data_IF_048620490488
#
_entry.id   IF_048620490488
#
_cell.length_a   1.000
_cell.length_b   1.000
_cell.length_c   1.000
_cell.angle_alpha   90.00
_cell.angle_beta   90.00
_cell.angle_gamma   90.00
#
_symmetry.space_group_name_H-M   'P 1'
#
loop_
_entity.id
_entity.type
_entity.pdbx_description
1 polymer ?
#
# COMPACT_ATOMS: atom_id res chain seq x y z
N UNK A 1 -9.59 -11.25 12.68
CA UNK A 1 -7.74 -11.45 12.80
C UNK A 1 -6.99 -12.27 10.96
N UNK A 2 -6.09 -11.46 11.55
CA UNK A 2 -4.78 -11.79 10.84
C UNK A 2 -4.14 -12.86 11.08
N UNK A 3 -3.54 -14.22 10.02
CA UNK A 3 -2.70 -15.07 10.45
C UNK A 3 -1.27 -15.61 9.58
N UNK A 4 -0.43 -16.05 10.00
CA UNK A 4 0.48 -16.22 9.75
C UNK A 4 0.46 -16.62 7.79
N UNK A 5 -0.63 -17.20 7.21
CA UNK A 5 -1.16 -16.97 6.06
C UNK A 5 -1.46 -16.05 5.13
N UNK A 6 -1.52 -14.80 6.17
CA UNK A 6 -1.42 -13.43 5.25
C UNK A 6 -0.48 -13.22 4.70
N UNK A 7 1.00 -13.73 5.58
CA UNK A 7 2.38 -12.92 5.23
C UNK A 7 2.95 -14.50 4.59
N UNK A 8 2.56 -15.69 3.55
CA UNK A 8 3.35 -16.45 3.32
C UNK A 8 3.82 -16.30 2.49
N UNK A 9 5.22 -16.48 2.17
CA UNK A 9 6.04 -16.76 0.81
C UNK A 9 7.39 -15.99 1.60
N UNK A 10 8.56 -15.87 0.12
CA UNK A 10 9.73 -15.20 0.88
C UNK A 10 9.81 -14.17 0.53
N UNK A 11 10.87 -13.71 1.56
CA UNK A 11 11.04 -11.90 1.55
C UNK A 11 12.12 -11.53 2.10
N UNK A 12 12.69 -10.85 1.60
CA UNK A 12 13.82 -9.91 1.67
C UNK A 12 13.97 -8.34 2.03
N UNK A 13 15.00 -8.39 3.07
CA UNK A 13 15.07 -6.47 3.87
C UNK A 13 15.68 -5.83 2.86
N UNK A 14 15.25 -4.67 2.63
CA UNK A 14 15.35 -4.05 1.77
C UNK A 14 16.89 -3.07 3.13
N UNK A 15 16.92 -3.37 4.11
CA UNK A 15 18.45 -2.47 4.42
C UNK A 15 19.42 -2.91 3.78
N UNK A 16 19.95 -4.09 3.16
CA UNK A 16 21.47 -4.23 2.53
C UNK A 16 21.11 -3.47 0.97
N UNK A 17 20.27 -2.95 0.36
CA UNK A 17 19.71 -2.35 -0.81
C UNK A 17 19.84 -0.79 -0.48
N UNK A 18 20.12 -0.62 0.51
CA UNK A 18 20.48 0.64 1.15
C UNK A 18 22.23 0.92 1.71
N UNK A 19 22.57 0.00 1.85
CA UNK A 19 23.65 -0.35 2.13
C UNK A 19 24.97 -0.38 0.80
N UNK A 20 24.62 -1.02 -0.49
CA UNK A 20 25.33 -1.08 -1.63
C UNK A 20 24.41 0.04 -2.30
N UNK A 21 23.96 0.86 -1.82
CA UNK A 21 23.38 2.31 -2.89
C UNK A 21 22.30 1.78 -4.02
N UNK A 22 21.49 0.28 -4.11
CA UNK A 22 20.21 0.50 -4.98
C UNK A 22 19.05 0.93 -4.75
N UNK A 23 19.38 1.97 -3.51
CA UNK A 23 18.00 2.62 -3.14
C UNK A 23 18.29 4.37 -3.04
N UNK A 24 19.75 4.60 -4.00
CA UNK A 24 19.89 5.95 -3.94
C UNK A 24 18.88 6.84 -4.48
N UNK A 25 18.66 6.01 -5.43
CA UNK A 25 17.20 6.54 -6.32
C UNK A 25 15.94 7.52 -5.80
N UNK A 26 15.74 6.22 -4.78
CA UNK A 26 14.18 6.39 -3.83
C UNK A 26 14.92 7.71 -2.80
N UNK A 27 15.83 7.24 -2.04
CA UNK A 27 16.38 8.78 -1.33
C UNK A 27 16.46 9.67 -1.55
N UNK A 28 17.17 10.17 -2.96
CA UNK A 28 17.48 11.58 -4.04
C UNK A 28 15.64 11.71 -4.02
N UNK A 29 14.63 11.43 -4.57
CA UNK A 29 13.55 11.59 -4.69
C UNK A 29 12.98 11.86 -3.71
N UNK A 30 12.76 11.01 -2.56
CA UNK A 30 12.44 11.52 -1.28
C UNK A 30 12.60 13.21 -0.77
N UNK A 31 13.98 13.18 -0.96
CA UNK A 31 14.52 15.05 -1.00
C UNK A 31 14.26 15.48 -1.61
N UNK A 32 13.81 15.06 -3.33
CA UNK A 32 13.01 15.97 -3.54
C UNK A 32 11.81 16.59 -3.59
N UNK A 33 10.91 15.95 -2.63
CA UNK A 33 9.48 15.85 -2.36
C UNK A 33 9.54 16.65 -0.70
N UNK A 34 10.76 16.66 -0.03
CA UNK A 34 10.49 17.49 0.91
C UNK A 34 10.39 18.86 0.92
N UNK A 35 9.34 19.45 1.92
CA UNK A 35 8.90 20.59 1.85
C UNK A 35 10.08 21.25 1.97
N UNK A 36 11.00 20.88 3.10
CA UNK A 36 12.51 21.45 3.75
C UNK A 36 13.48 21.36 2.88
N UNK A 37 13.98 21.85 1.85
CA UNK A 37 14.61 22.36 0.92
C UNK A 37 15.94 22.16 1.33
N UNK A 38 16.44 22.00 2.52
CA UNK A 38 17.60 21.71 3.60
C UNK A 38 17.93 19.96 3.41
N UNK A 39 16.98 19.20 3.12
CA UNK A 39 16.41 18.24 2.94
C UNK A 39 17.65 17.43 2.15
N UNK A 40 18.83 16.44 2.28
CA UNK A 40 19.49 16.00 0.98
C UNK A 40 19.45 14.58 0.96
N UNK A 41 19.52 13.97 -0.18
CA UNK A 41 19.12 12.63 -0.36
C UNK A 41 20.38 11.76 0.66
N UNK A 42 21.51 12.17 1.19
CA UNK A 42 22.39 12.04 2.14
C UNK A 42 21.24 11.71 3.84
N UNK A 43 20.60 13.00 3.89
CA UNK A 43 19.41 13.12 5.51
C UNK A 43 18.98 11.65 5.27
N UNK A 44 18.13 11.37 3.91
CA UNK A 44 17.09 10.08 4.10
C UNK A 44 17.78 9.17 3.61
N UNK A 45 19.12 8.50 3.20
CA UNK A 45 19.81 7.84 2.94
C UNK A 45 20.33 7.60 4.55
N UNK A 46 21.07 7.50 5.68
CA UNK A 46 21.38 7.75 7.09
C UNK A 46 20.13 7.57 7.55
N UNK A 47 18.66 8.22 7.40
CA UNK A 47 17.25 8.07 7.85
C UNK A 47 17.03 6.82 8.02
N UNK A 48 17.22 5.88 6.59
CA UNK A 48 16.56 5.04 6.16
C UNK A 48 17.17 3.85 7.22
N UNK A 49 18.58 3.92 6.75
CA UNK A 49 19.97 2.75 7.39
C UNK A 49 19.32 2.71 8.72
N UNK A 50 19.12 3.86 9.71
CA UNK A 50 19.08 3.58 11.04
C UNK A 50 17.68 2.81 11.00
N UNK A 51 16.81 3.53 10.82
CA UNK A 51 15.12 2.93 10.40
C UNK A 51 14.80 1.59 9.90
N UNK A 52 15.51 0.78 9.06
CA UNK A 52 15.06 -0.33 8.27
C UNK A 52 16.13 -0.98 8.93
N UNK A 53 17.34 -0.91 9.63
CA UNK A 53 18.01 -1.90 10.35
C UNK A 53 17.60 -2.88 10.90
N UNK A 54 18.00 -4.20 10.04
CA UNK A 54 17.44 -5.76 10.58
C UNK A 54 18.70 -6.47 10.14
N UNK A 55 18.91 -7.36 11.39
CA UNK A 55 19.62 -8.65 11.47
C UNK A 55 19.66 -9.71 10.32
N UNK A 56 17.90 -10.08 9.84
CA UNK A 56 17.79 -11.07 9.31
C UNK A 56 17.81 -10.50 7.79
N UNK A 57 18.08 -10.74 6.70
CA UNK A 57 18.05 -10.31 5.44
C UNK A 57 17.02 -11.42 4.53
N UNK A 58 16.51 -12.20 4.86
CA UNK A 58 15.87 -12.81 4.56
C UNK A 58 14.94 -13.74 5.57
N UNK A 59 13.38 -13.33 5.42
CA UNK A 59 12.63 -14.58 5.91
C UNK A 59 11.44 -15.23 4.58
N UNK A 60 10.76 -16.47 5.32
CA UNK A 60 10.20 -17.24 4.51
C UNK A 60 9.27 -17.63 5.83
N UNK A 61 8.30 -17.66 5.48
CA UNK A 61 6.69 -18.21 5.88
C UNK A 61 6.26 -18.85 4.94
N UNK A 62 6.00 -20.48 6.10
CA UNK A 62 5.35 -21.69 5.12
C UNK A 62 4.50 -22.21 6.16
N UNK A 63 3.01 -22.19 6.05
CA UNK A 63 2.12 -22.73 7.41
C UNK A 63 2.14 -21.40 8.56
N UNK A 64 2.39 -22.30 9.52
CA UNK A 64 2.75 -21.85 11.13
C UNK A 64 4.68 -21.37 11.36
N UNK A 65 5.16 -21.76 10.39
CA UNK A 65 6.56 -21.82 10.45
C UNK A 65 7.32 -20.13 9.89
N UNK A 66 7.86 -19.90 10.59
CA UNK A 66 8.74 -18.47 10.09
C UNK A 66 10.33 -18.63 10.37
N UNK A 67 11.13 -18.80 9.09
CA UNK A 67 12.27 -19.07 8.96
C UNK A 67 13.44 -17.60 8.99
N UNK A 68 13.60 -17.30 9.41
CA UNK A 68 14.87 -16.53 9.14
C UNK A 68 16.18 -16.46 9.06
N UNK A 69 16.65 -15.74 8.19
CA UNK A 69 17.52 -15.85 7.15
C UNK A 69 19.21 -14.89 7.55
N UNK A 70 19.93 -14.97 8.46
CA UNK A 70 21.04 -13.96 8.63
C UNK A 70 22.20 -13.72 7.29
N UNK A 71 22.62 -12.52 7.78
CA UNK A 71 23.75 -12.19 6.80
C UNK A 71 24.89 -12.93 6.67
N UNK A 72 25.14 -13.54 7.55
CA UNK A 72 26.43 -14.35 7.91
C UNK A 72 25.92 -16.35 7.09
N UNK A 73 24.60 -16.16 6.79
CA UNK A 73 23.76 -17.12 6.04
C UNK A 73 23.44 -18.30 6.82
N UNK A 74 23.35 -18.21 8.64
CA UNK A 74 22.88 -18.92 9.32
C UNK A 74 21.34 -18.82 9.23
N UNK A 75 20.57 -19.73 9.39
CA UNK A 75 19.16 -19.82 8.70
C UNK A 75 18.57 -20.46 10.50
N UNK A 76 17.73 -19.96 11.16
CA UNK A 76 16.41 -20.09 12.07
C UNK A 76 15.64 -19.92 11.12
N UNK A 77 14.15 -21.75 12.31
CA UNK A 77 13.11 -21.46 12.32
C UNK A 77 12.13 -22.32 13.24
N UNK A 78 11.03 -21.58 13.52
CA UNK A 78 9.82 -21.98 14.49
C UNK A 78 9.01 -22.13 14.11
N UNK A 79 8.04 -22.93 14.91
CA UNK A 79 6.49 -22.31 14.52
C UNK A 79 6.27 -21.74 15.42
N UNK A 80 5.33 -21.09 15.34
CA UNK A 80 4.70 -19.70 15.96
C UNK A 80 3.19 -20.01 15.90
N UNK A 81 2.55 -19.34 17.04
CA UNK A 81 1.14 -19.38 17.45
C UNK A 81 0.59 -17.82 17.50
N UNK A 82 -0.40 -17.56 16.63
CA UNK A 82 -1.12 -15.65 17.13
C UNK A 82 -1.45 -15.76 18.53
N UNK A 83 -0.89 -14.28 18.89
CA UNK A 83 -0.62 -14.02 20.38
C UNK A 83 -1.62 -12.61 20.43
N UNK A 84 -2.78 -12.03 19.12
CA UNK A 84 -3.50 -11.10 19.51
C UNK A 84 -2.54 -10.00 18.35
N UNK A 85 -2.79 -8.83 18.87
CA UNK A 85 -2.55 -7.46 17.98
C UNK A 85 -2.76 -6.74 19.04
N UNK A 86 -1.65 -5.47 18.56
CA UNK A 86 -1.88 -4.42 19.42
C UNK A 86 -1.61 -2.72 18.08
N UNK A 87 -2.76 -2.22 18.45
CA UNK A 87 -2.58 -0.92 17.94
C UNK A 87 -1.89 0.19 18.38
N UNK A 88 -0.98 1.06 17.35
CA UNK A 88 0.22 1.76 17.43
C UNK A 88 -0.87 3.42 17.83
N UNK A 89 -0.90 3.96 18.91
CA UNK A 89 -1.65 5.38 18.60
C UNK A 89 -0.81 6.18 18.47
N UNK A 90 -1.22 7.11 17.86
CA UNK A 90 -0.74 8.78 17.95
C UNK A 90 -0.98 9.51 19.14
N UNK A 91 -0.72 10.95 18.96
CA UNK A 91 -0.44 11.54 20.11
C UNK A 91 -1.62 12.04 20.48
N UNK A 92 -2.60 12.26 19.43
CA UNK A 92 -4.68 12.16 20.05
C UNK A 92 -5.36 11.23 20.68
N UNK A 93 -4.35 10.13 20.43
CA UNK A 93 -4.81 8.60 20.73
C UNK A 93 -5.79 7.99 19.53
N UNK A 94 -5.46 8.16 18.34
CA UNK A 94 -5.95 8.07 16.92
C UNK A 94 -5.07 6.58 16.92
N UNK A 95 -5.68 5.55 16.11
CA UNK A 95 -5.18 4.08 15.91
C UNK A 95 -3.97 4.64 14.51
N UNK A 96 -2.60 4.49 14.19
CA UNK A 96 -1.93 5.06 12.91
C UNK A 96 -1.74 3.69 12.57
N UNK A 97 -1.28 2.60 13.13
CA UNK A 97 -1.34 1.27 12.96
C UNK A 97 -1.63 0.42 13.80
N UNK A 98 -1.63 -1.23 13.16
CA UNK A 98 -1.84 -2.55 14.41
C UNK A 98 -1.15 -3.54 14.16
N UNK A 99 -0.35 -3.69 14.95
CA UNK A 99 0.80 -4.72 14.79
C UNK A 99 0.08 -6.25 15.39
N UNK A 100 0.09 -7.09 14.57
CA UNK A 100 0.11 -8.38 14.95
C UNK A 100 0.51 -8.99 15.09
N UNK A 101 0.49 -9.88 16.13
CA UNK A 101 1.57 -10.71 17.59
C UNK A 101 1.38 -11.87 17.41
N UNK A 102 2.79 -12.69 17.16
CA UNK A 102 3.06 -14.13 17.11
C UNK A 102 4.07 -14.27 18.24
N UNK A 103 3.75 -15.93 18.72
CA UNK A 103 5.06 -15.76 19.78
C UNK A 103 5.35 -17.69 19.72
N UNK A 104 6.33 -17.96 20.08
CA UNK A 104 6.91 -19.34 19.84
C UNK A 104 7.60 -19.76 21.42
N UNK A 105 7.50 -20.77 21.98
CA UNK A 105 8.37 -21.51 22.95
C UNK A 105 9.94 -21.97 22.52
N UNK A 106 10.30 -21.97 21.46
CA UNK A 106 11.95 -21.98 20.79
C UNK A 106 13.10 -21.04 21.20
N UNK A 107 13.87 -21.44 21.88
CA UNK A 107 15.09 -20.85 22.42
C UNK A 107 15.90 -20.90 21.13
N UNK A 108 15.62 -21.46 19.90
CA UNK A 108 16.63 -21.19 18.47
C UNK A 108 15.96 -20.19 17.90
N UNK A 109 15.04 -19.60 18.03
CA UNK A 109 14.49 -18.63 16.91
C UNK A 109 14.01 -17.43 18.01
N UNK A 110 13.87 -15.96 17.35
CA UNK A 110 12.98 -14.86 18.35
C UNK A 110 11.58 -15.48 18.91
N UNK A 111 11.70 -15.56 20.01
CA UNK A 111 10.17 -15.79 20.76
C UNK A 111 9.17 -14.79 20.22
N UNK A 112 9.27 -13.21 20.56
CA UNK A 112 8.05 -12.95 19.80
C UNK A 112 8.41 -11.95 18.14
N UNK A 113 7.58 -12.05 17.36
CA UNK A 113 7.13 -11.42 16.46
C UNK A 113 6.10 -10.83 16.23
N UNK A 114 6.28 -9.62 15.62
CA UNK A 114 5.23 -8.22 15.35
C UNK A 114 5.14 -8.45 13.63
N UNK A 115 3.93 -8.24 13.08
CA UNK A 115 3.89 -7.38 11.44
C UNK A 115 2.78 -6.54 11.67
N UNK A 116 3.36 -5.39 10.81
CA UNK A 116 2.46 -4.64 10.54
C UNK A 116 2.63 -4.26 8.99
N UNK A 117 1.62 -4.42 8.33
CA UNK A 117 1.39 -4.47 7.20
C UNK A 117 0.06 -2.81 6.66
N UNK A 118 0.13 -2.40 5.69
CA UNK A 118 -0.28 -1.51 5.21
C UNK A 118 -2.09 -1.47 4.60
N UNK A 119 -2.15 -3.24 4.56
CA UNK A 119 -3.20 -3.68 4.38
C UNK A 119 -4.46 -3.60 5.47
N UNK A 120 -5.68 -3.24 5.11
CA UNK A 120 -7.03 -2.86 5.98
C UNK A 120 -7.41 -4.32 5.80
N UNK A 121 -7.40 -5.11 5.47
CA UNK A 121 -8.17 -6.24 4.97
C UNK A 121 -7.51 -7.21 4.98
N UNK A 122 -8.34 -8.65 5.51
CA UNK A 122 -7.18 -9.88 5.30
C UNK A 122 -7.04 -10.02 3.83
N UNK A 123 -5.35 -10.60 3.50
CA UNK A 123 -5.26 -10.98 1.90
C UNK A 123 -3.85 -10.83 1.88
N UNK A 124 -3.12 -11.54 1.29
CA UNK A 124 -1.65 -11.37 0.88
C UNK A 124 -1.14 -10.22 0.94
N UNK A 125 0.22 -9.85 1.88
CA UNK A 125 0.78 -9.14 2.12
C UNK A 125 1.71 -8.89 0.79
N UNK A 126 1.66 -7.04 0.19
CA UNK A 126 2.81 -7.32 -1.02
C UNK A 126 4.17 -6.67 -0.10
N UNK A 127 4.09 -6.12 0.95
CA UNK A 127 5.22 -5.13 1.64
C UNK A 127 4.81 -5.36 3.15
N UNK A 128 5.62 -5.96 4.09
CA UNK A 128 5.61 -5.42 5.51
C UNK A 128 6.55 -4.69 6.59
N UNK A 129 6.17 -4.36 7.44
CA UNK A 129 7.50 -4.39 8.85
C UNK A 129 7.81 -5.40 9.38
N UNK A 130 8.68 -5.84 9.96
CA UNK A 130 8.54 -7.13 11.23
C UNK A 130 9.16 -6.46 12.06
N UNK A 131 8.87 -6.67 13.64
CA UNK A 131 10.10 -6.41 14.33
C UNK A 131 9.99 -8.21 15.31
N UNK A 132 11.23 -8.41 15.65
CA UNK A 132 11.08 -9.62 16.34
C UNK A 132 12.20 -9.58 17.80
N UNK A 133 12.32 -10.25 18.11
CA UNK A 133 13.41 -10.45 19.46
C UNK A 133 12.82 -11.19 21.10
N UNK A 134 13.33 -11.37 21.73
CA UNK A 134 13.12 -12.32 22.91
C UNK A 134 12.77 -11.43 24.48
N UNK A 135 12.37 -9.86 24.26
CA UNK A 135 12.19 -9.26 25.67
C UNK A 135 10.65 -8.92 25.44
N UNK A 136 10.02 -9.28 24.33
CA UNK A 136 8.59 -9.64 24.73
C UNK A 136 7.87 -8.18 23.57
N UNK A 137 6.32 -8.77 23.37
CA UNK A 137 6.26 -7.24 22.49
C UNK A 137 6.03 -6.25 23.34
N UNK A 138 6.01 -5.88 24.04
CA UNK A 138 6.10 -4.30 24.64
C UNK A 138 7.36 -3.51 24.19
N UNK A 139 8.50 -4.55 24.21
CA UNK A 139 10.09 -4.48 23.72
C UNK A 139 10.05 -3.77 22.32
N UNK A 140 9.40 -4.76 21.81
CA UNK A 140 8.93 -4.25 20.16
C UNK A 140 8.63 -3.50 19.88
N UNK A 141 7.10 -2.80 20.37
CA UNK A 141 6.46 -1.61 20.37
C UNK A 141 7.03 -0.69 20.62
N UNK A 142 8.04 -0.37 21.70
CA UNK A 142 9.18 0.76 21.83
C UNK A 142 10.16 0.81 20.97
N UNK A 143 10.72 0.11 20.37
CA UNK A 143 12.01 0.01 19.45
C UNK A 143 11.86 0.84 18.68
N UNK A 144 13.03 2.00 18.02
CA UNK A 144 13.51 2.51 16.99
C UNK A 144 13.24 2.30 15.73
N UNK A 145 13.60 0.88 15.25
CA UNK A 145 13.84 0.67 14.01
C UNK A 145 12.11 0.28 13.24
N UNK A 146 12.35 0.21 12.02
CA UNK A 146 11.14 0.15 11.19
C UNK A 146 11.53 -0.93 10.21
N UNK A 147 11.79 -2.50 10.51
CA UNK A 147 12.61 -3.16 9.41
C UNK A 147 11.58 -3.49 8.11
N UNK A 148 11.79 -3.51 6.73
CA UNK A 148 11.30 -3.50 5.76
C UNK A 148 10.95 -4.41 4.87
N UNK A 149 10.25 -5.10 4.84
CA UNK A 149 10.33 -6.12 4.04
C UNK A 149 9.76 -6.55 2.67
N UNK A 150 10.11 -6.89 1.52
CA UNK A 150 9.20 -6.94 0.58
C UNK A 150 9.07 -8.68 -0.30
N UNK A 151 8.50 -9.03 -1.29
CA UNK A 151 8.88 -10.04 -1.97
C UNK A 151 9.89 -10.72 -2.33
N UNK A 152 10.63 -11.66 -2.31
CA UNK A 152 12.11 -12.17 -2.58
C UNK A 152 11.99 -12.20 -4.13
N UNK A 153 11.48 -12.19 -4.94
CA UNK A 153 11.06 -12.18 -5.95
C UNK A 153 11.30 -10.83 -7.01
N UNK A 154 11.23 -9.93 -6.09
CA UNK A 154 10.79 -8.55 -6.92
C UNK A 154 12.45 -8.08 -7.38
N UNK A 155 12.88 -7.48 -8.81
CA UNK A 155 13.61 -6.86 -8.93
C UNK A 155 14.27 -5.45 -8.05
N UNK A 156 15.27 -4.97 -8.38
CA UNK A 156 15.90 -3.47 -7.73
C UNK A 156 14.91 -2.45 -8.51
N UNK A 157 14.46 -2.54 -9.71
CA UNK A 157 13.84 -1.51 -10.38
C UNK A 157 12.33 -1.98 -10.21
N UNK A 158 11.60 -2.88 -9.85
CA UNK A 158 10.27 -3.05 -9.09
C UNK A 158 10.32 -2.50 -7.83
N UNK A 159 11.25 -2.68 -7.06
CA UNK A 159 11.49 -1.97 -5.55
C UNK A 159 11.28 -0.75 -5.74
N UNK A 160 12.14 0.35 -6.67
CA UNK A 160 12.64 1.46 -6.49
C UNK A 160 10.90 1.81 -7.42
N UNK A 161 10.07 1.14 -8.01
CA UNK A 161 8.92 1.61 -8.48
C UNK A 161 7.81 1.20 -7.75
N UNK A 162 7.72 0.54 -6.62
CA UNK A 162 6.99 0.61 -5.60
C UNK A 162 7.39 1.69 -4.63
N UNK A 163 8.44 1.52 -4.14
CA UNK A 163 9.06 2.44 -3.41
C UNK A 163 8.46 4.23 -3.57
N UNK A 164 8.44 4.13 -4.79
CA UNK A 164 8.57 5.79 -5.56
C UNK A 164 7.01 6.04 -6.16
N UNK A 165 5.97 5.23 -6.44
CA UNK A 165 5.06 5.03 -6.60
C UNK A 165 3.94 4.69 -5.35
N UNK A 166 4.70 4.27 -4.35
CA UNK A 166 3.75 4.42 -3.03
C UNK A 166 4.14 5.92 -2.58
N UNK A 167 4.71 6.96 -2.71
CA UNK A 167 5.02 8.47 -2.24
C UNK A 167 3.88 9.16 -1.61
N UNK A 168 2.73 8.86 -2.18
CA UNK A 168 1.69 9.25 -1.51
C UNK A 168 0.89 8.41 -0.43
N UNK A 169 1.25 8.67 0.82
CA UNK A 169 1.36 7.87 2.06
C UNK A 169 -0.48 7.35 1.71
N UNK A 170 -0.77 5.62 1.99
CA UNK A 170 -1.78 5.17 1.29
C UNK A 170 -2.98 5.44 1.96
N UNK A 171 -3.49 6.91 1.66
CA UNK A 171 -4.44 7.12 1.15
C UNK A 171 -5.07 6.36 0.26
N UNK A 172 -5.58 5.19 0.51
CA UNK A 172 -6.61 4.76 -1.26
C UNK A 172 -7.14 5.73 -1.20
N UNK A 173 -7.59 6.05 -2.57
CA UNK A 173 -7.83 7.07 -3.28
C UNK A 173 -9.68 6.58 -2.98
N UNK A 174 -10.20 7.48 -1.98
CA UNK A 174 -11.46 7.11 -1.62
C UNK A 174 -12.84 7.04 -2.19
N UNK A 175 -12.31 7.51 -3.80
CA UNK A 175 -13.23 7.75 -4.93
C UNK A 175 -13.39 6.54 -5.70
N UNK A 176 -14.05 5.38 -4.76
CA UNK A 176 -14.31 3.68 -5.34
C UNK A 176 -14.90 4.06 -6.44
N UNK A 177 -15.89 5.02 -5.97
CA UNK A 177 -17.55 4.80 -6.56
C UNK A 177 -17.21 5.71 -8.56
N UNK A 178 -16.22 6.26 -8.62
CA UNK A 178 -16.04 6.76 -9.65
C UNK A 178 -15.43 5.50 -10.69
N UNK A 179 -15.10 4.08 -10.24
CA UNK A 179 -15.14 3.06 -10.77
C UNK A 179 -16.59 2.87 -11.56
N UNK A 180 -17.14 2.70 -12.58
CA UNK A 180 -18.32 2.25 -12.79
C UNK A 180 -18.67 0.57 -12.35
N UNK A 181 -17.20 -0.54 -12.41
CA UNK A 181 -17.32 -1.80 -12.05
C UNK A 181 -17.23 -1.87 -10.18
N UNK A 182 -16.92 -1.03 -10.05
CA UNK A 182 -16.66 -0.60 -8.07
C UNK A 182 -17.82 -0.53 -8.12
N UNK A 183 -18.81 0.59 -8.70
CA UNK A 183 -20.26 1.19 -8.39
C UNK A 183 -20.75 -0.01 -8.52
N UNK A 184 -21.14 -0.88 -9.32
CA UNK A 184 -22.15 -2.19 -9.50
C UNK A 184 -22.13 -2.78 -8.48
N UNK A 185 -20.92 -3.02 -7.95
CA UNK A 185 -20.36 -3.54 -6.40
C UNK A 185 -21.15 -3.49 -5.47
N UNK A 186 -20.92 -2.21 -5.26
CA UNK A 186 -21.54 -1.66 -3.91
C UNK A 186 -22.54 -1.22 -4.30
N UNK A 187 -23.56 -1.53 -5.42
CA UNK A 187 -25.12 -1.48 -5.14
C UNK A 187 -25.89 -2.30 -5.01
N UNK A 188 -25.06 -4.12 -5.01
CA UNK A 188 -25.33 -5.15 -5.21
C UNK A 188 -25.44 -5.42 -2.86
N UNK A 189 -23.76 -4.77 -2.73
CA UNK A 189 -23.64 -4.62 -1.27
C UNK A 189 -24.47 -3.91 -0.63
N UNK A 190 -24.97 -2.63 -1.36
CA UNK A 190 -25.87 -2.15 -0.26
C UNK A 190 -27.13 -2.59 -0.04
N UNK A 191 -27.17 -3.07 -1.16
CA UNK A 191 -28.71 -3.95 -1.38
C UNK A 191 -29.17 -4.76 -0.43
N UNK A 192 -27.50 -5.82 -0.38
CA UNK A 192 -27.68 -7.01 0.64
C UNK A 192 -27.99 -6.68 1.73
N UNK A 193 -27.33 -5.57 2.09
CA UNK A 193 -27.38 -4.88 3.98
C UNK A 193 -28.72 -4.09 3.82
N UNK A 194 -29.24 -3.76 3.04
CA UNK A 194 -30.92 -3.31 3.58
C UNK A 194 -32.07 -4.09 3.24
N UNK A 195 -31.93 -5.21 2.42
CA UNK A 195 -32.46 -6.63 2.75
C UNK A 195 -32.07 -7.26 4.53
N UNK A 196 -31.36 -6.84 4.71
CA UNK A 196 -30.81 -7.79 5.70
C UNK A 196 -31.98 -7.31 6.81
N UNK A 197 -31.84 -5.26 7.12
CA UNK A 197 -32.52 -4.79 8.01
C UNK A 197 -33.83 -4.55 7.88
N UNK A 198 -34.29 -4.50 6.55
CA UNK A 198 -35.89 -4.39 6.02
C UNK A 198 -36.09 -5.81 4.90
N UNK A 199 -36.25 -6.88 5.83
CA UNK A 199 -36.86 -8.18 5.06
C UNK A 199 -38.32 -8.13 4.11
N UNK A 200 -39.34 -6.81 4.58
CA UNK A 200 -40.01 -6.85 3.91
C UNK A 200 -39.93 -6.24 2.59
N UNK A 201 -39.30 -5.31 2.51
CA UNK A 201 -39.23 -4.59 1.35
C UNK A 201 -37.96 -5.19 0.60
N UNK A 202 -37.77 -6.17 0.77
CA UNK A 202 -36.33 -7.03 -0.15
C UNK A 202 -36.36 -7.08 -1.29
N UNK A 203 -37.86 -7.28 -1.95
CA UNK A 203 -38.01 -7.24 -3.47
C UNK A 203 -37.70 -6.37 -4.38
N UNK A 204 -37.81 -4.92 -3.25
CA UNK A 204 -37.85 -3.62 -3.93
C UNK A 204 -36.47 -3.22 -4.20
N UNK A 205 -35.73 -3.92 -2.95
CA UNK A 205 -34.26 -3.07 -2.90
C UNK A 205 -33.47 -3.91 -4.46
N UNK A 206 -33.86 -5.25 -4.40
CA UNK A 206 -32.94 -6.24 -5.32
C UNK A 206 -33.44 -5.27 -6.46
N UNK A 207 -34.73 -5.58 -7.10
CA UNK A 207 -35.42 -4.72 -8.40
C UNK A 207 -34.67 -3.25 -8.37
N UNK A 208 -34.87 -2.21 -7.65
CA UNK A 208 -34.23 -0.90 -7.90
C UNK A 208 -32.38 -0.83 -8.22
N UNK A 209 -31.75 -1.98 -7.42
CA UNK A 209 -30.66 -2.12 -7.47
C UNK A 209 -30.20 -2.76 -8.47
N UNK A 210 -30.81 -3.65 -9.25
CA UNK A 210 -30.67 -4.43 -10.46
C UNK A 210 -31.20 -3.13 -11.92
N UNK A 211 -31.81 -2.50 -12.04
CA UNK A 211 -32.17 -1.54 -12.76
C UNK A 211 -31.23 -0.41 -12.82
N UNK A 212 -30.67 -0.12 -11.60
CA UNK A 212 -29.49 0.85 -11.60
C UNK A 212 -28.35 0.71 -11.95
N UNK A 213 -28.13 -1.06 -11.62
CA UNK A 213 -26.89 -1.64 -12.50
C UNK A 213 -26.64 -1.36 -13.77
N UNK A 214 -28.33 -2.12 -14.35
CA UNK A 214 -27.74 -1.85 -15.62
C UNK A 214 -27.53 -0.35 -16.51
N UNK A 215 -28.29 0.60 -15.86
CA UNK A 215 -27.53 2.32 -15.96
C UNK A 215 -26.32 2.44 -15.98
N UNK A 216 -25.61 1.51 -15.48
CA UNK A 216 -24.02 1.60 -15.08
C UNK A 216 -23.48 0.83 -15.96
N UNK A 217 -23.76 -0.13 -16.32
CA UNK A 217 -23.47 -1.48 -17.40
C UNK A 217 -23.44 -0.61 -18.89
N UNK A 218 -24.48 0.35 -19.12
CA UNK A 218 -24.60 1.00 -20.26
C UNK A 218 -23.60 2.01 -20.21
N UNK A 219 -23.33 3.06 -18.92
CA UNK A 219 -22.49 4.05 -19.26
C UNK A 219 -20.78 3.48 -19.57
N UNK A 220 -20.86 2.62 -18.79
CA UNK A 220 -19.15 1.31 -18.61
C UNK A 220 -19.08 0.93 -20.27
N UNK A 221 -20.18 0.76 -20.75
CA UNK A 221 -19.94 0.13 -22.51
C UNK A 221 -19.51 1.56 -23.50
N UNK A 222 -20.18 2.87 -23.35
CA UNK A 222 -20.08 3.46 -23.24
C UNK A 222 -18.45 4.53 -23.45
N UNK A 223 -18.25 4.21 -21.78
CA UNK A 223 -16.56 4.80 -21.99
C UNK A 223 -15.78 3.71 -22.78
N UNK A 224 -15.95 2.80 -22.49
CA UNK A 224 -14.84 1.34 -23.02
C UNK A 224 -14.93 2.00 -24.47
N UNK A 225 -16.13 2.16 -25.27
CA UNK A 225 -15.95 2.44 -26.60
C UNK A 225 -15.36 3.63 -27.19
N UNK A 226 -15.57 4.69 -26.25
CA UNK A 226 -14.88 5.61 -26.31
C UNK A 226 -13.61 6.09 -26.30
N UNK A 227 -13.11 4.80 -25.17
CA UNK A 227 -11.48 4.85 -25.09
C UNK A 227 -10.81 3.89 -26.38
N UNK A 228 -11.55 3.22 -26.40
CA UNK A 228 -11.29 2.24 -27.52
C UNK A 228 -10.93 2.79 -28.97
N UNK A 229 -11.93 3.94 -29.13
CA UNK A 229 -11.80 4.88 -30.13
C UNK A 229 -10.60 6.17 -30.13
N UNK A 230 -10.29 6.14 -29.21
CA UNK A 230 -9.39 6.95 -29.16
C UNK A 230 -7.78 6.84 -29.68
N UNK A 231 -7.23 7.99 -30.47
CA UNK A 231 -6.18 7.77 -30.84
C UNK A 231 -5.00 7.85 -29.88
N UNK A 232 -5.54 8.90 -28.73
CA UNK A 232 -4.54 9.29 -27.54
C UNK A 232 -5.21 8.67 -26.24
N UNK A 233 -4.36 7.86 -26.01
CA UNK A 233 -4.98 6.89 -24.26
C UNK A 233 -4.42 7.47 -23.11
N UNK A 234 -4.19 9.22 -23.21
CA UNK A 234 -3.22 9.61 -21.83
C UNK A 234 -4.46 10.89 -21.91
N UNK A 235 -5.25 11.19 -20.29
CA UNK A 235 -5.71 12.44 -19.77
C UNK A 235 -5.32 13.13 -18.95
N UNK A 236 -5.41 14.63 -19.08
CA UNK A 236 -4.29 15.45 -18.13
C UNK A 236 -5.73 16.48 -17.26
N UNK A 237 -5.42 16.64 -16.52
CA UNK A 237 -6.21 17.40 -15.45
C UNK A 237 -5.30 18.29 -14.85
N UNK A 238 -5.75 19.70 -14.77
CA UNK A 238 -5.21 20.35 -14.31
C UNK A 238 -5.76 21.51 -12.90
N UNK A 239 -6.16 19.92 -12.57
CA UNK A 239 -7.03 20.46 -10.92
C UNK A 239 -6.97 18.72 -10.17
N UNK A 240 -7.25 18.75 -9.15
CA UNK A 240 -7.38 16.98 -8.68
C UNK A 240 -8.31 16.24 -9.41
N UNK A 241 -7.14 15.08 -8.56
CA UNK A 241 -7.05 14.04 -9.62
C UNK A 241 -8.26 12.80 -9.15
N UNK A 242 -9.91 12.77 -8.90
CA UNK A 242 -10.47 11.72 -7.83
C UNK A 242 -10.67 10.86 -8.57
N UNK A 243 -10.00 10.46 -10.26
CA UNK A 243 -10.52 9.84 -11.17
C UNK A 243 -9.40 8.58 -11.66
N UNK A 244 -8.80 8.24 -10.69
CA UNK A 244 -7.71 6.80 -10.50
C UNK A 244 -8.32 5.39 -10.61
N UNK A 245 -9.33 5.13 -9.93
CA UNK A 245 -10.24 3.75 -10.53
C UNK A 245 -10.84 3.82 -11.76
N UNK A 246 -11.44 5.06 -12.45
CA UNK A 246 -11.60 5.55 -13.60
C UNK A 246 -11.02 4.75 -14.91
N UNK A 247 -9.53 5.83 -14.56
CA UNK A 247 -8.56 5.73 -15.36
C UNK A 247 -8.02 4.63 -15.65
N UNK A 248 -7.75 3.64 -14.19
CA UNK A 248 -7.50 2.22 -14.06
C UNK A 248 -8.17 1.14 -15.09
N UNK A 249 -9.39 1.11 -14.91
CA UNK A 249 -10.56 0.67 -15.58
C UNK A 249 -10.32 0.51 -16.94
N UNK A 250 -10.01 1.76 -17.72
CA UNK A 250 -10.10 1.56 -18.93
C UNK A 250 -8.20 1.94 -19.53
N UNK A 251 -7.26 1.74 -18.61
CA UNK A 251 -6.39 1.42 -19.20
C UNK A 251 -6.13 3.15 -19.77
N UNK A 252 -6.29 4.06 -19.06
CA UNK A 252 -5.45 5.59 -19.74
C UNK A 252 -4.50 5.71 -18.91
N UNK A 253 -3.34 6.28 -19.24
CA UNK A 253 -2.33 6.60 -18.75
C UNK A 253 -3.14 8.58 -18.38
N UNK A 254 -2.78 8.84 -17.14
CA UNK A 254 -2.63 10.48 -16.77
C UNK A 254 -1.62 10.90 -16.25
N UNK A 255 -2.22 12.80 -16.55
CA UNK A 255 -1.03 13.52 -15.77
C UNK A 255 -1.98 14.22 -15.13
N UNK A 256 -1.92 14.93 -13.55
CA UNK A 256 -2.53 15.57 -12.91
C UNK A 256 -1.85 16.82 -12.06
N UNK A 257 -2.59 17.40 -11.85
CA UNK A 257 -1.32 19.24 -11.27
C UNK A 257 -1.71 18.74 -9.48
N UNK A 258 -2.79 17.85 -9.28
CA UNK A 258 -2.36 16.85 -7.36
C UNK A 258 -3.03 16.04 -7.30
N UNK A 259 -1.99 14.84 -6.68
CA UNK A 259 -2.68 13.30 -6.40
C UNK A 259 -4.02 13.88 -5.53
N UNK A 260 -5.08 12.83 -6.15
CA UNK A 260 -6.02 12.84 -5.12
C UNK A 260 -7.10 13.81 -4.56
N UNK A 261 -7.59 13.73 -3.47
CA UNK A 261 -7.99 14.99 -3.43
C UNK A 261 -7.54 15.67 -2.17
N UNK A 262 -5.98 16.24 -2.54
CA UNK A 262 -4.46 17.35 -1.77
C UNK A 262 -5.78 18.14 -1.10
N UNK A 263 -4.95 18.77 -0.10
CA UNK A 263 -5.58 19.51 0.55
C UNK A 263 -4.66 21.21 -0.07
N UNK A 264 -4.11 21.06 -0.90
CA UNK A 264 -3.02 22.14 -1.90
C UNK A 264 -4.01 22.79 -2.38
N UNK A 265 -3.87 23.65 -2.51
CA UNK A 265 -4.86 24.86 -3.09
C UNK A 265 -4.31 25.46 -4.49
N UNK A 266 -3.50 25.03 -5.04
CA UNK A 266 -2.80 26.02 -5.60
C UNK A 266 -1.40 24.97 -6.10
N UNK A 267 -1.35 24.48 -7.67
CA UNK A 267 -0.15 23.83 -7.97
C UNK A 267 1.47 24.96 -8.28
N UNK A 268 2.50 24.07 -7.87
CA UNK A 268 3.40 25.13 -8.45
C UNK A 268 3.95 25.27 -9.61
N UNK A 269 4.85 26.40 -9.71
CA UNK A 269 4.76 26.66 -11.18
C UNK A 269 5.62 25.92 -11.79
N UNK A 270 6.62 24.98 -11.74
CA UNK A 270 6.87 23.37 -11.84
C UNK A 270 5.87 22.29 -12.70
N UNK A 271 4.70 22.30 -11.42
CA UNK A 271 3.54 21.36 -12.09
C UNK A 271 3.23 22.16 -13.03
N UNK A 272 2.73 23.28 -13.36
CA UNK A 272 2.14 23.42 -14.04
C UNK A 272 2.93 24.11 -15.17
N UNK A 273 4.27 24.38 -15.44
CA UNK A 273 5.52 24.00 -16.52
C UNK A 273 5.29 22.94 -17.04
N UNK A 274 5.49 21.76 -16.39
CA UNK A 274 5.71 20.27 -16.71
C UNK A 274 3.90 20.09 -17.42
N UNK A 275 3.03 20.03 -17.00
CA UNK A 275 1.57 19.99 -17.58
C UNK A 275 1.68 20.49 -18.89
N UNK A 276 1.99 22.27 -19.21
CA UNK A 276 1.76 22.77 -19.98
C UNK A 276 2.84 21.89 -21.41
N UNK A 277 3.85 21.50 -21.21
CA UNK A 277 4.34 20.62 -21.93
C UNK A 277 4.42 19.37 -22.63
N UNK A 278 3.61 18.64 -21.72
CA UNK A 278 2.80 17.26 -21.68
C UNK A 278 1.95 18.18 -22.49
N UNK A 279 0.82 19.11 -22.80
CA UNK A 279 -0.08 19.49 -23.95
C UNK A 279 0.77 19.02 -25.15
N UNK A 280 1.80 20.22 -25.16
CA UNK A 280 2.26 20.22 -26.51
C UNK A 280 3.18 18.92 -26.72
N UNK A 281 3.49 17.98 -26.00
CA UNK A 281 4.04 16.83 -26.78
C UNK A 281 3.13 15.53 -27.12
N UNK A 282 1.79 15.64 -26.21
CA UNK A 282 0.68 14.95 -26.74
C UNK A 282 -0.27 15.23 -27.77
N UNK A 283 -0.24 16.65 -27.94
CA UNK A 283 -0.93 17.00 -29.11
C UNK A 283 -2.27 17.73 -29.03
#
# INVERSE_FOLDING_TARGET
>A
DRTLSDFAGAWKSLHPYLLNGDLDKFCQHRAEEDEDSSTTKDTYLEKFKASWQCDAEKISINGNTITFTYADGKTVSAEYTYAGYQPKLDDEGKIRSVRYQFETTSADAPQYVQFNDHGHEPGEAEHFHIYFGNDGFDALMSGKTNPFFVKDALSVEDILGELMGHDHGEEKDEHVWLSLKNAQVLCVTIADALCAIDPDNKNTYIANAAAYRDKLAALDADYKAAVEGATHKTVLFGDRFPFRYLVDDYGLRYYAAFAGCSAETEASFETVSFLAKKVDELG
#
